data_IF_596797227036
#
_entry.id   IF_596797227036
#
_cell.length_a   1.000
_cell.length_b   1.000
_cell.length_c   1.000
_cell.angle_alpha   90.00
_cell.angle_beta   90.00
_cell.angle_gamma   90.00
#
_symmetry.space_group_name_H-M   'P 1'
#
loop_
_entity.id
_entity.type
_entity.pdbx_description
1 polymer ?
#
# COMPACT_ATOMS: atom_id res chain seq x y z
N UNK A 1 -13.57 -3.90 92.13
CA UNK A 1 -13.20 -4.40 91.30
C UNK A 1 -13.00 -4.51 89.55
N UNK A 2 -12.32 -3.94 89.01
CA UNK A 2 -12.52 -2.99 87.65
C UNK A 2 -11.53 -3.85 86.97
N UNK A 3 -11.40 -4.78 86.06
CA UNK A 3 -10.40 -5.53 85.14
C UNK A 3 -10.62 -4.38 83.69
N UNK A 4 -9.35 -4.01 83.87
CA UNK A 4 -9.04 -3.65 82.43
C UNK A 4 -8.60 -4.06 81.75
N UNK A 5 -9.59 -4.26 80.24
CA UNK A 5 -8.89 -5.02 78.75
C UNK A 5 -8.25 -4.19 78.05
N UNK A 6 -7.16 -4.89 77.85
CA UNK A 6 -6.15 -4.14 76.49
C UNK A 6 -6.30 -4.51 75.88
N UNK A 7 -6.46 -3.82 74.64
CA UNK A 7 -6.74 -4.10 73.18
C UNK A 7 -5.45 -3.86 72.36
N UNK A 8 -4.85 -4.62 71.68
CA UNK A 8 -3.62 -4.59 71.09
C UNK A 8 -4.21 -4.83 69.63
N UNK A 9 -3.95 -3.49 69.18
CA UNK A 9 -4.20 -3.27 68.16
C UNK A 9 -2.77 -3.74 66.90
N UNK A 10 -2.73 -4.43 66.14
CA UNK A 10 -2.17 -5.30 64.98
C UNK A 10 -2.01 -4.09 63.94
N UNK A 11 -0.60 -3.42 63.52
CA UNK A 11 -0.60 -2.74 61.88
C UNK A 11 -0.68 -3.56 60.98
N UNK A 12 -1.81 -3.47 59.92
CA UNK A 12 -1.73 -4.30 58.88
C UNK A 12 -0.94 -3.30 58.00
N UNK A 13 -0.11 -4.16 57.66
CA UNK A 13 1.14 -3.49 56.35
C UNK A 13 0.53 -3.60 54.97
N UNK A 14 0.23 -2.92 54.32
CA UNK A 14 -0.10 -3.54 52.98
C UNK A 14 0.76 -2.50 51.93
N UNK A 15 1.41 -3.79 51.68
CA UNK A 15 2.23 -3.75 50.48
C UNK A 15 1.80 -3.51 49.55
N UNK A 16 1.72 -1.88 48.59
CA UNK A 16 1.12 -2.02 47.77
C UNK A 16 2.41 -2.50 46.30
N UNK A 17 1.96 -3.72 45.77
CA UNK A 17 2.59 -3.52 45.20
C UNK A 17 2.43 -2.83 43.25
N UNK A 18 3.10 -2.05 43.34
CA UNK A 18 2.93 -1.25 41.94
C UNK A 18 3.63 -2.21 40.49
N UNK A 19 2.56 -2.15 40.18
CA UNK A 19 2.96 -3.39 38.69
C UNK A 19 3.13 -2.16 37.77
N UNK A 20 4.42 -1.98 37.55
CA UNK A 20 5.12 -1.34 36.30
C UNK A 20 4.71 -1.33 34.98
N UNK A 21 3.66 -1.16 34.46
CA UNK A 21 3.48 -1.84 33.23
C UNK A 21 4.56 -0.84 31.93
N UNK A 22 5.49 -2.20 32.04
CA UNK A 22 6.19 -1.59 30.48
C UNK A 22 5.53 -1.48 29.67
N UNK A 23 4.60 -0.80 28.85
CA UNK A 23 4.26 -0.43 27.56
C UNK A 23 5.96 -0.10 26.63
N UNK A 24 5.65 -1.77 26.16
CA UNK A 24 7.09 -1.56 25.33
C UNK A 24 6.31 -0.59 23.73
N UNK A 25 6.75 0.39 23.74
CA UNK A 25 6.35 1.15 22.53
C UNK A 25 6.95 0.26 21.45
N UNK A 26 6.47 -0.74 20.84
CA UNK A 26 6.58 -1.30 19.26
C UNK A 26 6.66 0.18 18.35
N UNK A 27 8.28 0.37 18.10
CA UNK A 27 7.76 1.47 16.88
C UNK A 27 7.52 0.67 15.97
N UNK A 28 6.53 1.49 15.17
CA UNK A 28 5.72 1.12 14.05
C UNK A 28 6.85 1.35 12.70
N UNK A 29 7.42 0.05 12.39
CA UNK A 29 8.27 0.27 11.40
C UNK A 29 7.83 -0.23 9.98
N UNK A 30 7.63 0.77 9.42
CA UNK A 30 6.64 0.70 8.03
C UNK A 30 7.10 0.18 7.39
N UNK A 31 6.44 -1.06 6.29
CA UNK A 31 6.74 -1.70 5.60
C UNK A 31 8.03 -2.72 5.82
N UNK A 32 8.74 -2.65 6.60
CA UNK A 32 9.81 -3.68 7.05
C UNK A 32 9.07 -5.02 7.71
N UNK A 33 9.13 -6.30 7.22
CA UNK A 33 8.98 -7.38 8.07
C UNK A 33 9.66 -8.51 7.71
N UNK A 34 9.36 -9.75 8.50
CA UNK A 34 10.25 -11.27 8.20
C UNK A 34 8.85 -11.88 7.55
N UNK A 35 7.75 -11.17 7.47
CA UNK A 35 6.98 -12.11 6.92
C UNK A 35 5.60 -11.21 5.84
N UNK A 36 5.34 -11.94 4.34
CA UNK A 36 4.26 -11.02 3.70
C UNK A 36 3.63 -12.17 3.21
N UNK A 37 2.41 -11.77 2.89
CA UNK A 37 1.10 -12.63 2.49
C UNK A 37 0.87 -11.99 1.20
N UNK A 38 0.79 -12.42 0.17
CA UNK A 38 0.46 -11.47 -1.15
C UNK A 38 -0.14 -12.61 -1.92
N UNK A 39 -1.74 -12.36 -2.35
CA UNK A 39 -2.54 -12.86 -3.66
C UNK A 39 -2.26 -11.97 -4.83
N UNK A 40 -1.18 -12.78 -5.73
CA UNK A 40 -0.89 -11.91 -7.16
C UNK A 40 -2.15 -12.04 -7.94
N UNK A 41 -2.37 -10.15 -8.45
CA UNK A 41 -3.61 -10.26 -9.28
C UNK A 41 -3.30 -11.31 -10.59
N UNK A 42 -4.62 -11.38 -11.47
CA UNK A 42 -4.65 -11.86 -12.32
C UNK A 42 -4.66 -10.71 -13.47
N UNK A 43 -3.56 -10.25 -14.29
CA UNK A 43 -3.62 -9.34 -15.47
C UNK A 43 -3.64 -9.96 -17.29
N UNK A 44 -4.58 -9.27 -17.79
CA UNK A 44 -5.83 -9.81 -19.30
C UNK A 44 -3.90 -9.81 -19.69
N UNK A 45 -3.86 -11.15 -20.52
CA UNK A 45 -2.49 -11.54 -21.17
C UNK A 45 -2.75 -10.47 -22.34
N UNK A 46 -4.00 -10.30 -23.05
CA UNK A 46 -3.82 -9.05 -23.87
C UNK A 46 -3.29 -7.55 -23.24
N UNK A 47 -3.34 -7.09 -22.61
CA UNK A 47 -2.43 -6.12 -22.20
C UNK A 47 -1.05 -6.72 -21.72
N UNK A 48 -0.52 -7.69 -21.60
CA UNK A 48 0.70 -8.13 -21.27
C UNK A 48 0.72 -8.37 -19.35
N UNK A 49 1.21 -9.74 -19.00
CA UNK A 49 0.98 -10.24 -17.83
C UNK A 49 2.74 -10.83 -17.24
N UNK A 50 3.74 -10.36 -18.04
CA UNK A 50 4.97 -10.91 -17.83
C UNK A 50 6.47 -9.98 -18.74
N UNK A 51 7.26 -9.56 -17.90
CA UNK A 51 7.65 -10.59 -16.81
C UNK A 51 7.49 -9.88 -15.81
N UNK A 52 7.22 -10.69 -14.54
CA UNK A 52 6.73 -10.55 -12.99
C UNK A 52 7.89 -11.03 -12.16
N UNK A 53 8.10 -10.38 -11.13
CA UNK A 53 8.77 -10.30 -10.24
C UNK A 53 8.69 -10.05 -8.78
N UNK A 54 9.50 -10.50 -7.89
CA UNK A 54 9.66 -9.94 -6.26
C UNK A 54 11.06 -9.28 -6.38
N UNK A 55 11.22 -7.87 -5.54
CA UNK A 55 12.40 -7.57 -5.57
C UNK A 55 11.96 -7.08 -3.71
N UNK A 56 13.21 -7.03 -3.37
CA UNK A 56 13.82 -7.53 -1.29
C UNK A 56 15.19 -6.33 -1.33
N UNK A 57 14.63 -5.25 -0.22
CA UNK A 57 15.90 -4.88 0.18
C UNK A 57 15.74 -5.66 1.88
N UNK A 58 17.30 -5.22 2.14
CA UNK A 58 17.61 -5.63 3.45
C UNK A 58 17.54 -4.37 4.28
N UNK A 59 17.72 -4.63 5.89
CA UNK A 59 17.90 -3.30 6.32
C UNK A 59 19.07 -3.23 7.74
N UNK A 60 19.76 -3.51 6.59
CA UNK A 60 21.65 -3.51 7.08
C UNK A 60 22.01 -4.42 7.46
N UNK A 61 21.58 -5.38 7.34
CA UNK A 61 21.81 -7.20 8.03
C UNK A 61 21.15 -7.83 6.43
N UNK A 62 22.60 -8.73 6.01
CA UNK A 62 21.52 -9.88 5.08
C UNK A 62 20.75 -10.71 5.54
N UNK A 63 20.14 -10.92 4.74
CA UNK A 63 18.78 -11.67 4.90
C UNK A 63 18.71 -12.51 3.92
N UNK A 64 18.03 -14.09 4.38
CA UNK A 64 17.69 -15.45 3.53
C UNK A 64 16.31 -15.01 3.14
N UNK A 65 15.45 -15.42 1.93
CA UNK A 65 14.55 -15.09 1.81
C UNK A 65 13.84 -16.24 0.98
N UNK A 66 12.34 -16.48 1.55
CA UNK A 66 11.87 -17.73 1.00
C UNK A 66 10.99 -17.37 0.38
N UNK A 67 10.35 -17.62 -0.86
CA UNK A 67 8.94 -17.76 -1.73
C UNK A 67 8.28 -19.14 -1.66
N UNK A 68 7.21 -19.20 -1.10
CA UNK A 68 6.51 -20.21 -0.94
C UNK A 68 5.23 -20.00 -1.45
N UNK A 69 4.60 -21.27 -1.83
CA UNK A 69 2.97 -21.31 -2.27
C UNK A 69 2.63 -22.44 -1.34
N UNK A 70 2.12 -22.21 -0.01
CA UNK A 70 1.60 -23.18 1.25
C UNK A 70 0.48 -23.79 1.12
N UNK A 71 -0.24 -23.27 0.22
CA UNK A 71 -1.36 -24.14 -0.35
C UNK A 71 -1.07 -24.91 -1.63
N UNK A 72 -0.16 -24.86 -2.21
CA UNK A 72 0.25 -25.80 -3.34
C UNK A 72 1.71 -26.28 -3.16
N UNK A 73 1.68 -27.32 -2.51
CA UNK A 73 2.94 -28.23 -2.14
C UNK A 73 3.80 -28.51 -3.59
N UNK A 74 3.11 -28.72 -4.62
CA UNK A 74 4.03 -29.11 -5.87
C UNK A 74 4.93 -28.54 -6.39
N UNK A 75 4.64 -27.06 -5.53
CA UNK A 75 5.40 -25.31 -6.39
C UNK A 75 6.57 -25.60 -5.34
N UNK A 76 8.09 -26.14 -6.13
CA UNK A 76 8.90 -25.99 -4.94
C UNK A 76 9.33 -24.96 -4.65
N UNK A 77 9.51 -24.03 -3.12
CA UNK A 77 10.14 -22.66 -2.71
C UNK A 77 11.18 -22.32 -3.51
N UNK A 78 11.10 -21.40 -3.71
CA UNK A 78 12.51 -20.34 -4.10
C UNK A 78 13.08 -19.70 -2.74
N UNK A 79 14.63 -19.76 -3.23
CA UNK A 79 15.66 -19.13 -2.15
C UNK A 79 15.84 -17.95 -2.56
N UNK A 80 16.17 -16.81 -2.00
CA UNK A 80 17.26 -15.36 -2.57
C UNK A 80 17.86 -15.26 -1.29
N UNK A 81 19.01 -14.53 -1.49
CA UNK A 81 19.87 -14.33 -0.65
C UNK A 81 20.12 -12.52 -0.70
N UNK A 82 19.98 -11.56 0.00
CA UNK A 82 19.65 -9.91 0.05
C UNK A 82 21.23 -9.82 0.77
N UNK A 83 22.10 -8.68 -0.20
CA UNK A 83 22.77 -8.60 0.84
C UNK A 83 22.41 -7.52 1.54
N UNK A 84 23.81 -7.46 2.57
CA UNK A 84 22.97 -6.12 3.56
C UNK A 84 23.77 -5.04 3.40
N UNK A 85 22.79 -4.15 3.54
CA UNK A 85 22.34 -2.94 3.21
C UNK A 85 21.75 -3.10 1.40
N UNK A 86 21.15 -3.98 1.27
CA UNK A 86 21.69 -4.13 -0.81
C UNK A 86 20.07 -4.51 -0.69
N UNK A 87 20.05 -4.85 -2.47
CA UNK A 87 18.63 -5.10 -3.18
C UNK A 87 19.28 -6.78 -3.70
N UNK A 88 18.23 -7.08 -4.08
CA UNK A 88 18.08 -8.64 -4.74
C UNK A 88 16.68 -8.55 -5.26
N UNK A 89 17.04 -9.29 -6.72
CA UNK A 89 15.29 -9.74 -7.71
C UNK A 89 15.22 -10.93 -7.72
N UNK A 90 14.13 -11.79 -8.27
CA UNK A 90 13.77 -12.93 -8.60
C UNK A 90 12.44 -12.69 -9.84
N UNK A 91 13.09 -13.33 -11.07
CA UNK A 91 11.33 -13.56 -11.70
C UNK A 91 10.80 -14.41 -11.45
N UNK A 92 9.86 -14.51 -11.16
CA UNK A 92 8.89 -14.95 -11.04
C UNK A 92 7.47 -15.84 -12.19
N UNK A 93 8.32 -15.47 -13.69
CA UNK A 93 7.22 -15.47 -15.19
C UNK A 93 7.06 -16.97 -14.91
N UNK A 94 7.75 -17.88 -14.13
CA UNK A 94 7.74 -19.29 -14.45
C UNK A 94 6.35 -19.93 -13.56
N UNK A 95 6.26 -18.96 -12.69
CA UNK A 95 5.23 -19.28 -11.62
C UNK A 95 3.34 -18.71 -12.02
N UNK A 96 3.50 -18.26 -13.29
CA UNK A 96 2.53 -17.53 -13.25
C UNK A 96 1.33 -17.92 -13.62
N UNK A 97 0.67 -18.97 -14.20
CA UNK A 97 0.21 -20.01 -13.70
C UNK A 97 0.15 -20.59 -12.73
N UNK A 98 0.55 -20.58 -11.83
CA UNK A 98 0.94 -21.05 -9.96
C UNK A 98 0.40 -19.59 -9.37
N UNK A 99 0.65 -18.77 -9.96
CA UNK A 99 0.29 -17.52 -8.62
C UNK A 99 -1.00 -16.80 -8.90
N UNK A 100 -1.29 -16.34 -10.36
CA UNK A 100 -2.42 -15.35 -10.55
C UNK A 100 -3.54 -15.83 -10.02
N UNK A 101 -4.50 -14.59 -9.84
CA UNK A 101 -5.69 -15.22 -8.93
C UNK A 101 -6.97 -15.60 -9.87
N UNK A 102 -6.80 -15.97 -11.05
CA UNK A 102 -8.05 -16.76 -12.58
C UNK A 102 -7.93 -18.13 -12.17
N UNK A 103 -9.01 -18.44 -12.52
CA UNK A 103 -10.38 -18.23 -12.50
C UNK A 103 -11.16 -17.30 -11.30
N UNK A 104 -11.48 -16.31 -11.60
CA UNK A 104 -12.46 -15.53 -10.01
C UNK A 104 -13.51 -16.66 -9.50
N UNK A 105 -14.20 -16.13 -8.77
CA UNK A 105 -15.15 -16.33 -7.61
C UNK A 105 -14.60 -18.19 -7.69
N UNK A 106 -13.75 -18.45 -7.34
CA UNK A 106 -13.00 -19.63 -7.20
C UNK A 106 -12.28 -20.06 -5.86
N UNK A 107 -12.01 -20.57 -5.28
CA UNK A 107 -10.82 -21.22 -4.24
C UNK A 107 -9.66 -21.72 -5.04
N UNK A 108 -8.52 -21.33 -4.90
CA UNK A 108 -7.45 -21.14 -5.62
C UNK A 108 -6.45 -21.83 -4.61
N UNK A 109 -5.57 -21.87 -4.67
CA UNK A 109 -4.23 -22.57 -4.08
C UNK A 109 -2.85 -21.53 -4.51
N UNK A 110 -2.95 -20.35 -5.00
CA UNK A 110 -2.15 -19.55 -5.33
C UNK A 110 -1.42 -18.53 -5.05
N UNK A 111 -1.77 -18.51 -3.37
CA UNK A 111 -1.29 -17.56 -2.58
C UNK A 111 0.12 -17.40 -1.88
N UNK A 112 1.01 -16.59 -2.49
CA UNK A 112 2.38 -16.14 -2.00
C UNK A 112 2.41 -16.00 -0.71
N UNK A 113 3.49 -16.86 -0.20
CA UNK A 113 4.24 -16.52 1.85
C UNK A 113 5.24 -16.23 1.25
N UNK A 114 6.02 -15.08 1.66
CA UNK A 114 7.48 -14.71 1.98
C UNK A 114 7.85 -14.57 3.43
N UNK A 115 9.04 -15.33 3.46
CA UNK A 115 9.37 -15.16 4.92
C UNK A 115 11.06 -14.78 4.99
N UNK A 116 11.59 -14.05 6.19
CA UNK A 116 12.93 -13.78 6.07
C UNK A 116 13.50 -14.17 7.04
N UNK A 117 14.91 -14.50 7.27
CA UNK A 117 15.41 -14.14 8.43
C UNK A 117 15.65 -13.10 9.26
N UNK A 118 15.72 -12.04 8.81
CA UNK A 118 15.90 -10.90 9.04
C UNK A 118 14.82 -9.43 8.58
N UNK A 119 14.49 -8.59 8.88
CA UNK A 119 13.31 -7.65 8.14
C UNK A 119 14.16 -6.84 6.90
N UNK A 120 12.86 -6.83 5.89
CA UNK A 120 13.23 -6.61 4.61
C UNK A 120 12.15 -6.11 4.37
N UNK A 121 12.31 -4.65 3.13
CA UNK A 121 11.18 -4.53 2.46
C UNK A 121 11.06 -5.23 1.39
N UNK A 122 9.60 -5.29 0.59
CA UNK A 122 9.72 -6.56 -0.59
C UNK A 122 8.15 -5.36 -1.27
N UNK A 123 8.42 -5.62 -2.50
CA UNK A 123 7.86 -5.39 -3.72
C UNK A 123 7.09 -6.53 -4.60
N UNK A 124 6.49 -6.73 -5.26
CA UNK A 124 6.15 -7.65 -6.26
C UNK A 124 5.71 -6.41 -7.23
N UNK A 125 6.47 -6.58 -8.37
CA UNK A 125 6.36 -5.77 -9.55
C UNK A 125 5.88 -6.81 -11.43
N UNK A 126 4.52 -6.27 -11.79
CA UNK A 126 4.65 -6.29 -13.30
C UNK A 126 6.20 -5.47 -14.52
N UNK A 127 6.36 -6.14 -14.71
CA UNK A 127 7.37 -5.61 -15.84
C UNK A 127 7.38 -5.12 -16.79
N UNK A 128 6.46 -5.20 -17.89
CA UNK A 128 5.89 -5.10 -18.86
C UNK A 128 5.72 -3.38 -19.52
N UNK A 129 6.41 -3.99 -20.72
CA UNK A 129 6.46 -2.47 -21.17
C UNK A 129 5.40 -1.86 -21.63
N UNK A 130 4.81 -0.81 -21.73
CA UNK A 130 3.15 -0.01 -21.52
C UNK A 130 2.11 -0.73 -20.35
N UNK A 131 2.61 -1.77 -19.77
CA UNK A 131 1.81 -1.78 -18.42
C UNK A 131 2.33 -2.15 -17.57
N UNK A 132 3.24 -1.71 -16.66
CA UNK A 132 3.88 -1.92 -15.61
C UNK A 132 3.01 -1.05 -14.11
N UNK A 133 3.12 -2.09 -13.06
CA UNK A 133 2.80 -1.93 -11.86
C UNK A 133 3.68 -2.05 -10.80
N UNK A 134 3.58 -1.62 -9.63
CA UNK A 134 4.67 -1.85 -8.31
C UNK A 134 3.54 -1.46 -7.34
N UNK A 135 3.83 -3.17 -6.86
CA UNK A 135 2.59 -3.50 -5.54
C UNK A 135 3.60 -3.20 -3.77
N UNK A 136 3.70 -2.48 -3.44
CA UNK A 136 4.40 -2.30 -2.05
C UNK A 136 3.88 -3.41 -0.86
N UNK A 137 4.59 -4.71 -0.91
CA UNK A 137 3.87 -5.40 0.21
C UNK A 137 4.36 -5.05 1.61
N UNK A 138 3.08 -4.76 2.48
CA UNK A 138 3.05 -4.30 3.77
C UNK A 138 3.30 -4.94 5.05
N UNK A 139 3.95 -6.26 4.69
CA UNK A 139 3.60 -7.27 5.80
C UNK A 139 2.90 -7.52 6.89
N UNK A 140 2.73 -7.51 8.11
CA UNK A 140 1.95 -7.94 8.97
C UNK A 140 1.30 -6.40 8.77
N UNK A 141 1.28 -5.73 8.48
CA UNK A 141 0.39 -3.96 8.59
C UNK A 141 -0.97 -4.47 7.81
N UNK A 142 -0.33 -5.64 6.38
CA UNK A 142 -1.58 -5.37 5.72
C UNK A 142 -2.41 -6.54 6.12
N UNK A 143 -2.28 -7.34 6.95
CA UNK A 143 -2.98 -8.85 8.15
C UNK A 143 -4.23 -8.26 8.73
N UNK A 144 -5.58 -8.33 8.33
CA UNK A 144 -6.29 -8.05 9.12
C UNK A 144 -7.64 -8.51 8.96
N UNK A 145 -8.49 -8.04 10.20
CA UNK A 145 -10.16 -8.82 9.93
C UNK A 145 -10.71 -8.04 9.30
N UNK A 146 -10.86 -6.69 9.07
CA UNK A 146 -12.12 -6.30 8.20
C UNK A 146 -11.66 -5.12 7.44
N UNK A 147 -12.10 -5.08 6.46
CA UNK A 147 -12.09 -4.30 5.13
C UNK A 147 -13.10 -3.93 4.53
N UNK A 148 -12.75 -2.43 3.76
CA UNK A 148 -13.37 -1.71 2.91
C UNK A 148 -12.72 -1.96 1.62
N UNK A 149 -13.41 -1.84 0.21
CA UNK A 149 -12.59 -1.80 -0.68
C UNK A 149 -12.43 -0.23 -1.31
N UNK A 150 -11.24 0.21 -1.61
CA UNK A 150 -11.09 1.70 -2.25
C UNK A 150 -10.95 1.36 -3.29
N UNK A 151 -11.24 2.60 -4.73
CA UNK A 151 -11.00 1.96 -5.51
C UNK A 151 -11.17 3.45 -6.37
N UNK A 152 -10.92 3.67 -7.63
CA UNK A 152 -11.52 4.83 -8.56
C UNK A 152 -12.91 4.46 -9.51
N UNK A 153 -13.30 5.71 -9.33
CA UNK A 153 -14.75 5.09 -10.82
C UNK A 153 -14.86 6.43 -11.91
N UNK A 154 -13.36 6.93 -12.46
CA UNK A 154 -13.19 7.91 -13.30
C UNK A 154 -12.37 7.03 -14.53
N UNK A 155 -12.22 5.81 -14.38
CA UNK A 155 -11.83 4.95 -15.51
C UNK A 155 -12.29 4.10 -16.08
N UNK A 156 -12.97 3.45 -17.15
CA UNK A 156 -13.26 2.39 -17.50
C UNK A 156 -12.18 1.33 -17.70
N UNK A 157 -12.76 -0.12 -18.00
CA UNK A 157 -11.33 -1.25 -18.23
C UNK A 157 -11.60 -1.86 -19.41
N UNK A 158 -10.20 -1.28 -20.45
CA UNK A 158 -10.81 -1.97 -21.48
C UNK A 158 -10.32 -3.60 -21.75
N UNK A 159 -9.55 -4.73 -21.63
CA UNK A 159 -9.10 -5.90 -21.02
C UNK A 159 -9.25 -6.21 -20.49
N UNK A 160 -9.08 -5.54 -18.99
CA UNK A 160 -9.02 -6.33 -17.38
C UNK A 160 -10.29 -6.05 -16.87
N UNK A 161 -10.37 -6.30 -15.73
CA UNK A 161 -11.50 -5.73 -14.51
C UNK A 161 -10.95 -5.33 -13.33
N UNK A 162 -12.03 -4.71 -12.82
CA UNK A 162 -11.68 -4.10 -11.65
C UNK A 162 -11.87 -5.35 -10.38
N UNK A 163 -10.88 -5.59 -9.50
CA UNK A 163 -10.93 -6.54 -8.47
C UNK A 163 -10.32 -6.34 -7.50
N UNK A 164 -10.00 -7.64 -6.48
CA UNK A 164 -9.68 -7.36 -5.32
C UNK A 164 -9.46 -8.96 -4.89
N UNK A 165 -8.27 -9.65 -4.53
CA UNK A 165 -7.68 -11.13 -4.53
C UNK A 165 -7.90 -11.14 -2.50
N UNK A 166 -7.88 -12.20 -2.16
CA UNK A 166 -8.13 -12.51 -0.77
C UNK A 166 -6.97 -13.71 -0.50
N UNK A 167 -5.98 -13.85 0.23
CA UNK A 167 -5.16 -14.76 0.55
C UNK A 167 -5.63 -14.85 2.22
N UNK A 168 -5.75 -16.30 2.46
CA UNK A 168 -5.59 -16.49 3.61
C UNK A 168 -4.61 -17.15 4.51
N UNK A 169 -4.04 -16.36 5.99
CA UNK A 169 -3.00 -16.70 6.62
C UNK A 169 -2.92 -18.23 7.35
N UNK A 170 -4.11 -18.48 7.47
CA UNK A 170 -4.50 -19.83 8.70
C UNK A 170 -5.60 -20.64 7.66
N UNK A 171 -5.59 -22.14 8.59
CA UNK A 171 -6.74 -22.60 7.86
C UNK A 171 -8.10 -22.63 8.66
N UNK A 172 -9.17 -22.96 7.77
CA UNK A 172 -10.05 -22.68 7.95
C UNK A 172 -10.89 -21.29 8.48
N UNK A 173 -9.96 -20.11 7.79
CA UNK A 173 -10.67 -18.60 7.68
C UNK A 173 -11.85 -18.43 7.01
N UNK A 174 -13.10 -17.85 7.78
CA UNK A 174 -14.11 -18.00 7.28
C UNK A 174 -14.13 -16.76 7.18
N UNK A 175 -14.42 -16.46 5.76
CA UNK A 175 -14.34 -14.68 5.13
C UNK A 175 -16.30 -14.33 4.73
N UNK A 176 -16.47 -13.61 5.33
CA UNK A 176 -17.98 -12.82 4.77
C UNK A 176 -17.76 -11.56 3.79
N UNK A 177 -18.52 -11.19 2.93
CA UNK A 177 -17.84 -10.65 1.97
C UNK A 177 -19.37 -10.16 1.48
N UNK A 178 -19.14 -8.44 1.13
CA UNK A 178 -20.61 -8.00 0.49
C UNK A 178 -20.53 -7.09 -0.30
N UNK A 179 -20.21 -7.61 -1.94
CA UNK A 179 -19.99 -6.80 -2.79
C UNK A 179 -20.60 -5.28 -3.21
N UNK A 180 -20.39 -4.33 -3.56
CA UNK A 180 -21.40 -3.67 -4.02
C UNK A 180 -21.33 -3.31 -5.44
N UNK A 181 -20.95 -4.35 -6.56
CA UNK A 181 -21.20 -4.54 -7.47
C UNK A 181 -21.54 -5.78 -8.28
N UNK A 182 -22.08 -6.40 -9.57
CA UNK A 182 -22.16 -7.62 -9.31
C UNK A 182 -20.48 -8.43 -9.99
N UNK A 183 -20.40 -9.59 -9.18
CA UNK A 183 -18.93 -10.06 -9.62
C UNK A 183 -19.30 -10.95 -11.16
N UNK A 184 -18.00 -11.59 -11.70
CA UNK A 184 -18.23 -12.73 -11.95
C UNK A 184 -18.69 -13.62 -11.51
N UNK A 185 -19.20 -14.88 -12.08
CA UNK A 185 -20.21 -15.78 -11.35
C UNK A 185 -21.53 -15.48 -10.81
N UNK A 186 -21.76 -14.41 -11.51
CA UNK A 186 -23.41 -13.50 -10.67
C UNK A 186 -23.48 -13.73 -9.27
N UNK A 187 -22.94 -13.22 -8.62
CA UNK A 187 -22.91 -12.62 -6.94
C UNK A 187 -23.52 -11.69 -7.23
N UNK A 188 -24.46 -11.04 -6.64
CA UNK A 188 -25.03 -10.02 -6.74
C UNK A 188 -25.11 -8.52 -5.75
N UNK A 189 -25.18 -7.23 -6.15
CA UNK A 189 -24.51 -6.76 -5.29
C UNK A 189 -25.30 -6.04 -4.08
N UNK A 190 -25.18 -5.96 -2.84
CA UNK A 190 -25.32 -5.89 -1.23
C UNK A 190 -26.18 -7.19 -0.94
N UNK A 191 -25.43 -8.17 -1.64
CA UNK A 191 -25.96 -9.85 -1.26
C UNK A 191 -24.69 -10.22 -0.31
N UNK A 192 -24.70 -10.79 1.07
CA UNK A 192 -23.67 -11.09 1.87
C UNK A 192 -23.70 -12.72 1.01
N UNK A 193 -22.12 -12.96 1.05
CA UNK A 193 -22.04 -14.54 0.87
C UNK A 193 -20.37 -14.90 1.77
N UNK A 194 -20.50 -16.12 2.06
CA UNK A 194 -19.35 -16.48 3.11
C UNK A 194 -18.03 -17.49 2.38
N UNK A 195 -17.30 -17.41 2.30
CA UNK A 195 -16.33 -18.72 2.08
C UNK A 195 -15.25 -19.05 2.95
N UNK A 196 -15.00 -20.65 2.94
CA UNK A 196 -14.01 -20.54 3.94
C UNK A 196 -12.51 -20.94 3.45
N UNK A 197 -11.34 -20.64 3.54
CA UNK A 197 -10.52 -20.45 3.02
C UNK A 197 -9.37 -21.32 4.01
N UNK A 198 -8.41 -22.47 3.68
CA UNK A 198 -7.48 -22.63 4.12
C UNK A 198 -6.34 -22.06 4.06
N UNK A 199 -5.30 -22.02 4.87
CA UNK A 199 -3.35 -21.37 4.48
C UNK A 199 -3.08 -21.56 3.53
N UNK A 200 -3.08 -20.04 2.99
CA UNK A 200 -2.51 -20.09 1.25
C UNK A 200 -3.43 -20.67 0.10
N UNK A 201 -4.67 -20.76 0.65
CA UNK A 201 -5.55 -20.97 -0.46
C UNK A 201 -6.23 -18.96 -0.57
N UNK A 202 -6.75 -19.08 -1.68
CA UNK A 202 -7.22 -17.33 -2.05
C UNK A 202 -8.68 -17.42 -2.80
N UNK A 203 -9.08 -16.29 -3.28
CA UNK A 203 -10.39 -15.92 -3.68
C UNK A 203 -10.25 -14.70 -4.41
N UNK A 204 -10.76 -14.52 -6.00
CA UNK A 204 -10.82 -13.44 -6.54
C UNK A 204 -12.49 -12.87 -6.45
N UNK A 205 -12.48 -11.49 -5.93
CA UNK A 205 -13.38 -11.28 -6.08
C UNK A 205 -13.62 -10.22 -7.29
N UNK A 206 -14.39 -10.17 -8.61
CA UNK A 206 -14.00 -9.70 -10.17
C UNK A 206 -15.29 -9.05 -10.38
N UNK A 207 -14.80 -7.58 -10.58
CA UNK A 207 -16.39 -7.30 -11.71
C UNK A 207 -16.67 -7.47 -12.56
N UNK A 208 -18.34 -7.98 -12.82
CA UNK A 208 -18.69 -8.31 -14.03
C UNK A 208 -18.41 -7.60 -15.01
N UNK A 209 -18.65 -6.20 -15.13
CA UNK A 209 -18.42 -5.16 -16.13
C UNK A 209 -16.87 -4.36 -16.48
N UNK A 210 -16.99 -3.23 -16.96
CA UNK A 210 -15.83 -2.88 -17.35
C UNK A 210 -16.02 -1.47 -17.30
N UNK A 211 -17.14 -0.77 -17.00
CA UNK A 211 -17.25 0.39 -17.29
C UNK A 211 -16.95 1.20 -15.99
N UNK A 212 -16.92 2.76 -15.91
CA UNK A 212 -16.43 3.28 -14.94
C UNK A 212 -17.32 2.97 -13.25
N UNK A 213 -18.64 2.81 -13.62
CA UNK A 213 -19.22 2.50 -12.43
C UNK A 213 -19.23 0.62 -11.77
N UNK A 214 -18.92 -0.07 -12.76
CA UNK A 214 -18.39 -1.33 -12.50
C UNK A 214 -17.24 -1.22 -12.09
N UNK A 215 -17.58 -1.08 -10.37
CA UNK A 215 -16.48 -1.31 -9.56
C UNK A 215 -16.72 -1.22 -8.40
N UNK A 216 -15.90 -2.25 -7.42
CA UNK A 216 -16.16 -2.73 -6.26
C UNK A 216 -15.91 -1.81 -5.13
N UNK A 217 -15.91 -0.62 -5.21
CA UNK A 217 -15.51 0.44 -3.87
C UNK A 217 -16.83 0.56 -3.14
N UNK A 218 -16.05 0.43 -2.02
CA UNK A 218 -16.98 0.12 -0.78
C UNK A 218 -17.39 -1.57 -0.46
N UNK A 219 -17.14 -2.28 -0.87
CA UNK A 219 -17.10 -3.63 -0.93
C UNK A 219 -16.52 -4.03 0.40
N UNK A 220 -17.24 -4.79 1.27
CA UNK A 220 -16.71 -4.94 2.77
C UNK A 220 -16.35 -6.88 2.98
N UNK A 221 -15.25 -6.99 3.60
CA UNK A 221 -14.63 -7.84 3.73
C UNK A 221 -14.10 -8.04 5.19
N UNK A 222 -14.68 -9.30 5.58
CA UNK A 222 -14.69 -9.53 7.31
C UNK A 222 -14.12 -10.97 7.74
N UNK A 223 -13.47 -11.21 8.05
CA UNK A 223 -13.02 -12.69 8.62
C UNK A 223 -12.70 -13.18 10.12
N UNK A 224 -12.84 -14.01 9.87
CA UNK A 224 -12.75 -14.51 11.89
C UNK A 224 -11.06 -14.77 12.18
N UNK A 225 -10.06 -14.81 11.06
CA UNK A 225 -8.89 -14.60 11.50
C UNK A 225 -8.51 -14.35 10.15
N UNK A 226 -7.16 -13.23 10.19
CA UNK A 226 -6.00 -12.24 9.65
C UNK A 226 -6.19 -12.91 8.12
N UNK A 227 -6.47 -11.89 6.79
CA UNK A 227 -6.15 -11.95 5.32
C UNK A 227 -5.67 -10.79 5.68
N UNK A 228 -4.84 -11.50 3.80
CA UNK A 228 -4.54 -10.29 3.44
C UNK A 228 -5.61 -9.68 1.89
N UNK A 229 -5.41 -8.89 1.57
CA UNK A 229 -5.87 -8.32 0.28
C UNK A 229 -5.18 -7.69 -0.43
N UNK A 230 -5.16 -7.94 -2.12
CA UNK A 230 -4.81 -7.21 -3.10
C UNK A 230 -5.93 -6.18 -4.35
N UNK A 231 -5.82 -5.48 -4.28
CA UNK A 231 -6.46 -4.40 -5.26
C UNK A 231 -5.49 -4.66 -6.72
N UNK A 232 -6.51 -4.13 -7.43
CA UNK A 232 -6.24 -4.11 -9.15
C UNK A 232 -7.32 -3.71 -9.62
N UNK A 233 -7.20 -2.81 -10.20
CA UNK A 233 -8.08 -2.06 -11.27
C UNK A 233 -7.56 -2.60 -13.10
N UNK A 234 -7.40 -3.55 -13.72
CA UNK A 234 -5.81 -3.72 -15.07
C UNK A 234 -7.34 -3.09 -16.45
N UNK A 235 -6.23 -2.70 -17.00
CA UNK A 235 -6.60 -2.18 -18.11
C UNK A 235 -7.58 -0.79 -18.06
N UNK A 236 -6.92 -0.12 -17.03
CA UNK A 236 -7.56 1.11 -16.77
C UNK A 236 -7.52 1.77 -17.93
N UNK A 237 -8.79 2.98 -18.73
CA UNK A 237 -8.60 3.79 -19.61
C UNK A 237 -9.43 5.08 -19.56
N UNK A 238 -8.49 6.06 -19.33
CA UNK A 238 -9.43 7.34 -19.07
C UNK A 238 -9.36 8.42 -19.49
N UNK A 239 -9.29 8.42 -20.98
CA UNK A 239 -9.38 8.98 -22.04
C UNK A 239 -8.14 10.29 -22.13
N UNK A 240 -8.69 11.10 -22.61
CA UNK A 240 -7.04 13.09 -23.14
C UNK A 240 -7.18 13.09 -21.33
N UNK A 241 -8.33 13.18 -20.52
CA UNK A 241 -8.42 13.56 -18.85
C UNK A 241 -6.77 12.95 -18.29
N UNK A 242 -7.15 11.80 -18.03
CA UNK A 242 -5.91 10.94 -17.07
C UNK A 242 -5.03 10.35 -18.11
N UNK A 243 -5.02 9.39 -19.10
CA UNK A 243 -4.06 9.10 -19.00
C UNK A 243 -3.72 8.40 -21.10
N UNK A 244 -4.66 9.42 -21.63
CA UNK A 244 -4.69 10.00 -22.89
C UNK A 244 -4.62 8.52 -24.16
N UNK A 245 -5.53 7.86 -23.38
CA UNK A 245 -5.25 6.26 -23.80
C UNK A 245 -4.90 5.36 -23.71
N UNK A 246 -4.00 5.22 -23.14
CA UNK A 246 -2.86 4.33 -22.82
C UNK A 246 -4.24 3.36 -22.05
N UNK A 247 -3.28 1.72 -21.66
CA UNK A 247 -3.99 0.92 -21.04
C UNK A 247 -3.23 0.80 -20.03
N UNK A 248 -3.53 0.84 -18.38
CA UNK A 248 -2.46 0.72 -17.30
C UNK A 248 -3.20 0.32 -16.32
N UNK A 249 -2.40 -0.88 -15.95
CA UNK A 249 -2.36 -1.49 -14.66
C UNK A 249 -2.11 -0.78 -13.27
N UNK A 250 -3.49 -0.76 -12.49
CA UNK A 250 -3.30 0.20 -10.95
C UNK A 250 -3.26 -1.09 -10.29
N UNK A 251 -2.74 -1.26 -9.09
CA UNK A 251 -2.63 -2.34 -7.93
C UNK A 251 -2.00 -1.40 -6.99
N UNK A 252 -2.38 -2.14 -5.91
CA UNK A 252 -1.89 -2.18 -4.56
C UNK A 252 -2.01 -3.13 -3.57
N UNK A 253 -1.42 -3.58 -2.61
CA UNK A 253 -1.84 -4.29 -0.91
C UNK A 253 -2.56 -3.30 -0.67
N UNK A 254 -3.82 -3.80 0.47
CA UNK A 254 -4.59 -3.28 1.16
C UNK A 254 -4.11 -3.61 2.60
N UNK A 255 -4.03 -2.30 3.43
CA UNK A 255 -4.46 -2.13 4.73
C UNK A 255 -5.59 -2.46 5.40
N UNK A 256 -5.74 -3.29 6.52
CA UNK A 256 -7.17 -3.39 7.20
C UNK A 256 -7.52 -2.16 8.03
N UNK A 257 -9.26 -2.22 7.72
CA UNK A 257 -9.83 -0.48 8.78
C UNK A 257 -8.93 -0.26 10.43
N UNK A 258 -8.41 -1.05 10.81
CA UNK A 258 -7.75 -1.00 12.02
C UNK A 258 -6.34 0.03 11.72
N UNK A 259 -5.76 -0.17 11.06
CA UNK A 259 -4.45 0.24 10.60
C UNK A 259 -4.77 1.83 10.06
N UNK A 260 -5.75 2.31 9.96
CA UNK A 260 -5.99 3.60 9.03
C UNK A 260 -5.87 4.97 10.09
N UNK A 261 -5.58 6.18 9.25
CA UNK A 261 -5.30 7.00 9.95
C UNK A 261 -6.42 8.20 9.44
N UNK A 262 -6.03 9.65 10.20
CA UNK A 262 -6.63 10.56 9.88
C UNK A 262 -6.15 11.78 8.97
N UNK A 263 -4.69 11.96 8.70
CA UNK A 263 -4.18 12.63 8.29
C UNK A 263 -3.21 12.43 7.51
N UNK A 264 -3.15 12.69 6.47
CA UNK A 264 -2.14 12.48 4.99
C UNK A 264 -1.87 13.53 4.47
N UNK A 265 -0.58 13.34 3.69
CA UNK A 265 0.01 14.14 3.01
C UNK A 265 0.34 13.55 1.60
N UNK A 266 -0.14 14.16 0.44
CA UNK A 266 -0.18 13.14 -0.78
C UNK A 266 0.78 14.82 -1.97
N UNK A 267 1.88 13.91 -2.25
CA UNK A 267 2.76 14.71 -3.41
C UNK A 267 2.13 14.06 -4.53
N UNK A 268 2.03 14.97 -5.37
CA UNK A 268 2.27 15.40 -6.77
C UNK A 268 3.46 14.47 -7.29
N UNK A 269 3.23 13.22 -8.22
CA UNK A 269 4.43 12.64 -9.08
C UNK A 269 4.58 13.37 -9.89
N UNK A 270 4.81 12.76 -11.53
CA UNK A 270 5.51 12.91 -12.62
C UNK A 270 4.17 12.89 -14.08
N UNK A 271 2.91 12.72 -13.22
CA UNK A 271 1.69 12.21 -14.79
C UNK A 271 1.63 13.94 -15.61
N UNK A 272 2.20 14.04 -16.51
CA UNK A 272 1.61 15.10 -17.09
C UNK A 272 2.60 16.31 -17.73
N UNK A 273 3.95 15.60 -16.97
CA UNK A 273 5.07 16.78 -16.66
C UNK A 273 5.67 17.35 -18.39
N UNK A 274 5.54 16.12 -18.59
CA UNK A 274 6.20 15.71 -20.15
C UNK A 274 5.97 15.99 -21.61
N UNK A 275 4.12 15.86 -21.36
CA UNK A 275 3.11 16.04 -22.45
C UNK A 275 3.28 17.57 -22.76
N UNK A 276 3.91 17.78 -23.97
CA UNK A 276 3.93 19.62 -24.41
C UNK A 276 2.23 20.24 -24.45
N UNK A 277 1.47 19.85 -24.36
CA UNK A 277 0.34 20.18 -24.59
C UNK A 277 -0.76 19.97 -23.69
N UNK A 278 -0.57 20.11 -22.39
CA UNK A 278 -2.00 19.59 -21.69
C UNK A 278 -1.25 19.91 -20.00
N UNK A 279 -2.35 21.02 -19.68
CA UNK A 279 -2.94 20.92 -17.92
C UNK A 279 -3.79 20.28 -18.25
N UNK A 280 -4.10 18.94 -18.76
CA UNK A 280 -5.37 18.51 -19.16
C UNK A 280 -5.38 17.12 -18.38
N UNK A 281 -4.23 16.37 -18.00
CA UNK A 281 -3.86 15.30 -17.40
C UNK A 281 -3.60 16.10 -15.55
N UNK A 282 -4.70 15.30 -15.03
CA UNK A 282 -4.25 15.43 -13.31
C UNK A 282 -4.52 14.40 -12.79
N UNK A 283 -3.52 14.38 -11.73
CA UNK A 283 -3.27 13.13 -10.82
C UNK A 283 -4.32 13.54 -10.03
N UNK A 284 -5.08 12.22 -9.18
CA UNK A 284 -6.13 12.04 -8.65
C UNK A 284 -5.65 11.47 -7.11
N UNK A 285 -6.19 12.36 -6.32
CA UNK A 285 -6.56 12.47 -4.69
C UNK A 285 -7.77 11.21 -4.92
N UNK A 286 -8.09 10.47 -4.05
CA UNK A 286 -9.44 9.87 -3.75
C UNK A 286 -8.89 9.79 -1.87
N UNK A 287 -10.58 10.29 -1.33
CA UNK A 287 -10.43 9.94 -0.44
C UNK A 287 -11.81 8.65 0.06
N UNK A 288 -11.79 7.82 0.83
CA UNK A 288 -12.72 6.94 0.62
C UNK A 288 -13.40 6.79 2.49
N UNK A 289 -14.29 7.04 3.17
CA UNK A 289 -14.56 6.89 4.09
C UNK A 289 -15.50 5.80 4.44
N UNK A 290 -14.93 5.12 5.77
CA UNK A 290 -15.19 3.85 6.09
C UNK A 290 -15.80 3.71 6.97
N UNK A 291 -16.92 5.19 7.70
CA UNK A 291 -17.43 5.44 8.37
C UNK A 291 -18.67 6.68 8.24
N UNK A 292 -19.65 6.27 8.71
CA UNK A 292 -20.86 7.86 8.08
C UNK A 292 -20.26 8.85 9.24
N UNK A 293 -20.95 10.20 8.35
CA UNK A 293 -20.60 11.37 8.92
C UNK A 293 -18.74 12.04 8.49
N UNK A 294 -18.29 10.98 8.10
CA UNK A 294 -17.02 11.39 7.72
C UNK A 294 -16.49 12.86 6.95
N UNK A 295 -16.11 13.59 7.79
CA UNK A 295 -15.64 15.10 7.17
C UNK A 295 -14.51 14.72 6.30
N UNK A 296 -13.90 16.16 5.61
CA UNK A 296 -12.56 16.15 4.72
C UNK A 296 -12.33 17.13 4.68
N UNK A 297 -11.25 17.66 4.82
CA UNK A 297 -10.57 19.03 5.54
C UNK A 297 -8.99 18.96 4.65
N UNK A 298 -9.13 20.27 3.64
CA UNK A 298 -7.77 20.41 2.79
C UNK A 298 -6.76 21.38 3.88
N UNK A 299 -5.90 21.40 3.43
CA UNK A 299 -4.86 22.22 3.10
C UNK A 299 -4.65 23.29 4.42
N UNK A 300 -5.00 22.64 5.47
CA UNK A 300 -5.16 23.65 6.91
C UNK A 300 -6.36 23.90 7.22
N UNK A 301 -7.02 23.77 6.10
CA UNK A 301 -8.80 24.91 6.29
C UNK A 301 -9.18 24.15 7.76
N UNK A 302 -9.93 25.32 8.47
CA UNK A 302 -11.32 24.56 9.38
C UNK A 302 -12.29 24.19 8.76
N UNK A 303 -12.43 24.60 7.47
CA UNK A 303 -14.05 24.18 7.25
C UNK A 303 -14.04 23.00 6.27
N UNK A 304 -14.65 21.84 6.59
CA UNK A 304 -15.21 20.86 5.63
C UNK A 304 -15.38 21.12 4.47
N UNK A 305 -14.76 20.53 3.09
CA UNK A 305 -14.84 20.54 1.52
C UNK A 305 -16.04 19.52 1.25
N UNK A 306 -16.08 18.33 2.48
CA UNK A 306 -17.79 17.35 2.22
C UNK A 306 -17.54 16.87 3.55
N UNK A 307 -18.80 15.92 3.53
CA UNK A 307 -19.23 14.76 4.71
C UNK A 307 -19.77 13.51 3.43
N UNK A 308 -19.10 12.37 3.81
CA UNK A 308 -19.22 11.33 3.33
C UNK A 308 -19.78 10.16 4.33
N UNK A 309 -20.65 9.35 4.01
CA UNK A 309 -20.97 8.23 4.03
C UNK A 309 -19.79 6.90 4.09
N UNK A 310 -20.47 6.19 4.84
CA UNK A 310 -19.35 4.69 4.38
C UNK A 310 -18.99 4.30 2.72
N UNK A 311 -17.75 4.15 2.49
CA UNK A 311 -18.29 4.10 1.21
C UNK A 311 -17.99 4.84 0.20
N UNK A 312 -18.65 5.59 0.66
CA UNK A 312 -18.20 7.06 -0.36
C UNK A 312 -17.38 8.11 -0.58
N UNK A 313 -16.85 8.19 -1.61
CA UNK A 313 -15.60 8.62 -1.92
C UNK A 313 -15.75 10.55 -2.19
N UNK A 314 -14.53 11.02 -2.07
CA UNK A 314 -13.97 12.27 -2.60
C UNK A 314 -12.64 12.29 -3.31
N UNK A 315 -13.06 13.23 -4.12
CA UNK A 315 -12.08 13.24 -5.60
C UNK A 315 -11.28 14.57 -5.41
N UNK A 316 -9.92 14.47 -5.39
CA UNK A 316 -8.81 16.17 -4.94
C UNK A 316 -8.13 15.64 -5.93
N UNK A 317 -8.45 16.99 -7.56
CA UNK A 317 -7.65 17.08 -8.31
C UNK A 317 -6.28 17.91 -8.15
N UNK A 318 -4.91 17.46 -8.46
CA UNK A 318 -3.98 17.87 -8.74
C UNK A 318 -3.49 18.33 -9.67
N UNK A 319 -3.36 19.24 -10.11
CA UNK A 319 -2.67 20.20 -11.44
C UNK A 319 -0.96 20.67 -11.14
N UNK A 320 -1.14 20.98 -12.16
CA UNK A 320 0.20 21.91 -12.00
C UNK A 320 0.63 23.31 -11.06
N UNK A 321 -0.26 23.74 -10.32
CA UNK A 321 -0.41 24.57 -9.34
C UNK A 321 -0.90 23.87 -8.09
N UNK A 322 -0.86 22.30 -8.13
CA UNK A 322 -0.65 21.63 -6.68
C UNK A 322 0.27 20.76 -6.63
N UNK A 323 0.87 21.29 -6.48
CA UNK A 323 2.33 20.20 -6.22
C UNK A 323 1.76 18.98 -4.87
N UNK A 324 1.42 19.84 -3.71
CA UNK A 324 1.26 18.56 -2.21
C UNK A 324 -0.34 18.99 -2.41
N UNK A 325 -1.16 18.17 -1.31
CA UNK A 325 -2.62 18.51 -0.31
C UNK A 325 -1.88 17.66 0.87
N UNK A 326 -2.27 18.46 1.90
CA UNK A 326 -2.40 18.03 2.77
C UNK A 326 -4.21 17.98 3.55
N UNK A 327 -4.34 16.42 3.61
CA UNK A 327 -5.77 15.96 4.14
C UNK A 327 -5.90 15.96 5.40
N UNK A 328 -7.43 16.15 6.26
CA UNK A 328 -7.30 15.83 7.10
C UNK A 328 -9.02 15.31 7.56
N UNK A 329 -9.06 14.07 7.91
CA UNK A 329 -10.64 13.80 8.24
C UNK A 329 -10.88 13.57 9.48
N UNK A 330 -12.16 13.60 9.61
CA UNK A 330 -12.87 13.68 11.20
C UNK A 330 -13.22 12.06 12.25
N UNK A 331 -12.29 11.17 10.77
CA UNK A 331 -12.78 9.64 11.13
C UNK A 331 -11.63 8.92 10.21
N UNK A 332 -11.39 7.79 10.62
CA UNK A 332 -10.00 7.03 9.69
C UNK A 332 -10.72 6.78 8.01
N UNK A 333 -9.75 7.56 7.20
CA UNK A 333 -10.23 6.94 6.11
C UNK A 333 -9.39 6.07 5.27
N UNK A 334 -9.52 5.92 3.82
CA UNK A 334 -8.29 5.51 3.06
C UNK A 334 -8.26 6.53 2.03
N UNK A 335 -6.80 6.89 1.99
CA UNK A 335 -6.28 7.83 1.04
C UNK A 335 -5.46 7.09 -0.47
N UNK A 336 -6.71 6.91 -1.72
CA UNK A 336 -5.30 6.89 -2.87
C UNK A 336 -4.71 7.87 -3.42
N UNK A 337 -3.64 7.22 -4.25
CA UNK A 337 -3.07 8.51 -5.61
C UNK A 337 -2.74 7.74 -6.59
N UNK A 338 -3.26 8.39 -7.35
CA UNK A 338 -3.39 7.76 -9.13
C UNK A 338 -2.28 8.65 -9.26
N UNK A 339 -1.39 8.47 -10.16
CA UNK A 339 0.57 9.25 -10.45
C UNK A 339 0.56 8.41 -11.78
N UNK A 340 1.66 8.37 -12.04
CA UNK A 340 2.85 8.02 -12.78
C UNK A 340 3.38 9.07 -13.98
N UNK A 341 3.69 8.44 -14.95
CA UNK A 341 4.85 9.34 -16.64
C UNK A 341 4.05 9.58 -17.43
N UNK A 342 3.57 10.70 -18.15
CA UNK A 342 3.21 10.79 -19.20
C UNK A 342 1.77 10.60 -19.49
N UNK A 343 1.56 9.07 -19.52
CA UNK A 343 0.22 8.74 -19.97
C UNK A 343 0.36 7.48 -19.20
N UNK A 344 1.31 7.01 -18.35
CA UNK A 344 1.56 5.50 -17.75
C UNK A 344 0.58 5.68 -16.66
N UNK A 345 -0.13 5.35 -16.23
CA UNK A 345 -0.75 5.75 -14.51
C UNK A 345 -0.67 4.41 -13.77
N UNK A 346 -0.13 4.47 -12.57
CA UNK A 346 -0.22 3.67 -11.30
C UNK A 346 -0.89 4.28 -9.82
N UNK A 347 -1.34 3.32 -9.37
CA UNK A 347 -1.87 3.73 -7.91
C UNK A 347 -1.11 3.35 -6.58
N UNK A 348 -1.06 4.18 -5.60
CA UNK A 348 -1.32 3.70 -4.30
C UNK A 348 -2.00 4.53 -3.56
N UNK A 349 -2.12 2.95 -1.94
CA UNK A 349 -2.72 3.42 -1.20
C UNK A 349 -1.66 4.46 -0.41
N UNK A 350 -1.91 5.19 0.27
CA UNK A 350 -1.43 6.69 0.97
C UNK A 350 -1.62 6.03 2.40
N UNK A 351 -0.19 5.97 2.99
CA UNK A 351 -0.56 6.02 4.62
C UNK A 351 -1.01 7.29 5.39
N UNK A 352 -1.26 7.20 6.23
CA UNK A 352 -1.28 8.17 7.93
C UNK A 352 0.08 8.50 7.68
N UNK A 353 0.33 9.64 7.81
CA UNK A 353 1.88 10.21 8.51
C UNK A 353 1.89 10.19 9.51
N UNK A 354 0.51 10.02 10.84
CA UNK A 354 0.72 9.61 12.08
C UNK A 354 1.48 8.07 12.14
N UNK A 355 2.44 8.12 12.83
CA UNK A 355 3.46 6.97 13.47
C UNK A 355 3.76 5.81 12.25
N UNK A 356 3.88 6.21 10.84
CA UNK A 356 4.02 5.85 9.67
C UNK A 356 5.93 6.34 9.07
N UNK A 357 6.06 5.99 8.46
CA UNK A 357 7.30 6.24 7.60
C UNK A 357 8.69 5.44 8.13
N UNK A 358 9.87 4.99 7.64
CA UNK A 358 10.75 4.61 7.85
C UNK A 358 12.04 5.89 8.03
N UNK A 359 13.25 5.22 8.90
CA UNK A 359 14.40 6.00 8.74
C UNK A 359 15.35 5.35 7.45
N UNK A 360 14.98 4.13 6.99
CA UNK A 360 15.81 3.42 5.80
C UNK A 360 14.44 3.05 4.90
N UNK A 361 14.86 3.62 3.68
CA UNK A 361 13.90 2.51 2.91
C UNK A 361 14.61 2.25 1.68
N UNK A 362 14.91 1.08 0.94
CA UNK A 362 15.51 0.55 -0.10
C UNK A 362 15.21 0.69 -1.41
N UNK A 363 15.11 0.79 -2.68
CA UNK A 363 14.60 0.65 -3.69
C UNK A 363 15.73 0.20 -4.89
N UNK A 364 14.76 0.22 -6.00
CA UNK A 364 15.22 0.05 -7.39
C UNK A 364 14.79 0.26 -8.46
N UNK A 365 15.66 0.91 -9.64
CA UNK A 365 15.11 1.33 -10.46
C UNK A 365 15.18 0.20 -11.56
N UNK A 366 13.66 0.00 -12.14
CA UNK A 366 13.42 -1.38 -13.00
C UNK A 366 13.81 -1.33 -14.03
N UNK A 367 13.48 0.06 -14.95
CA UNK A 367 13.61 0.23 -16.05
C UNK A 367 14.32 0.89 -16.27
N UNK A 368 14.88 1.33 -17.56
CA UNK A 368 15.81 2.73 -18.34
C UNK A 368 14.58 3.69 -18.61
N UNK A 369 13.36 3.53 -18.59
CA UNK A 369 12.32 4.92 -18.43
C UNK A 369 12.43 5.45 -17.53
N UNK A 370 11.55 6.50 -17.98
CA UNK A 370 11.98 7.90 -16.29
C UNK A 370 11.57 7.22 -15.61
N UNK A 371 12.31 7.91 -14.17
CA UNK A 371 12.34 7.37 -12.96
C UNK A 371 12.13 8.60 -12.03
N UNK A 372 11.51 8.84 -11.17
CA UNK A 372 11.45 9.70 -9.85
C UNK A 372 10.76 8.82 -8.42
N UNK A 373 11.36 9.76 -7.66
CA UNK A 373 10.95 9.38 -6.04
C UNK A 373 10.72 10.86 -5.37
N UNK A 374 9.43 10.65 -4.82
CA UNK A 374 8.53 11.77 -3.73
C UNK A 374 9.38 11.23 -2.26
N UNK A 375 9.85 12.46 -1.11
CA UNK A 375 9.98 12.21 0.10
C UNK A 375 9.15 12.88 0.61
N UNK A 376 8.56 12.91 2.05
CA UNK A 376 7.73 13.43 2.78
C UNK A 376 8.22 13.33 3.65
N UNK A 377 8.60 14.34 4.90
CA UNK A 377 9.37 13.99 6.25
C UNK A 377 9.11 15.36 6.86
N UNK A 378 9.64 15.33 7.98
CA UNK A 378 9.30 16.48 9.41
C UNK A 378 10.50 17.52 8.86
N UNK A 379 10.37 18.88 9.07
CA UNK A 379 11.26 20.02 9.25
C UNK A 379 12.68 19.68 9.72
N UNK A 380 12.86 18.63 11.20
CA UNK A 380 14.12 18.49 11.80
C UNK A 380 14.76 17.60 10.95
N UNK A 381 14.32 17.03 10.09
CA UNK A 381 15.27 15.63 8.90
C UNK A 381 15.56 16.46 7.81
N UNK A 382 15.43 17.40 7.12
CA UNK A 382 15.20 17.69 5.94
C UNK A 382 17.12 17.74 5.68
N UNK A 383 17.74 17.99 6.43
CA UNK A 383 18.83 18.04 6.10
C UNK A 383 19.75 16.68 6.53
N UNK A 384 19.47 15.75 6.52
CA UNK A 384 20.08 14.26 7.43
C UNK A 384 19.79 13.33 6.34
N UNK A 385 19.95 13.68 4.94
CA UNK A 385 19.62 12.44 4.00
C UNK A 385 20.89 11.94 3.58
N UNK A 386 20.70 10.33 3.54
CA UNK A 386 21.79 9.43 2.82
C UNK A 386 21.14 8.80 1.64
N UNK A 387 22.08 8.91 0.79
CA UNK A 387 22.65 7.61 -0.23
C UNK A 387 23.39 6.82 -0.46
N UNK A 388 23.07 5.46 -0.32
CA UNK A 388 23.98 4.30 -0.24
C UNK A 388 25.57 5.14 1.06
N UNK A 389 24.98 5.94 1.90
CA UNK A 389 25.76 5.95 3.46
C UNK A 389 26.20 7.10 3.00
N UNK A 390 26.55 7.93 1.73
CA UNK A 390 27.02 9.26 1.41
C UNK A 390 26.02 10.19 1.55
N UNK A 391 26.08 11.35 2.14
CA UNK A 391 25.25 12.44 2.28
C UNK A 391 24.47 12.98 0.61
N UNK A 392 23.32 12.96 1.37
CA UNK A 392 22.42 12.96 -0.71
C UNK A 392 21.58 14.66 0.10
N UNK A 393 21.90 15.56 -0.88
CA UNK A 393 21.71 16.86 -0.70
C UNK A 393 19.78 16.74 -1.53
N UNK A 394 18.95 16.93 -0.88
CA UNK A 394 17.57 17.12 -1.35
C UNK A 394 16.63 18.65 -1.36
N UNK A 395 16.41 18.96 -2.27
CA UNK A 395 15.40 20.65 -1.45
C UNK A 395 13.92 20.52 -1.46
N UNK A 396 14.04 20.53 -0.36
CA UNK A 396 12.74 20.65 0.80
C UNK A 396 12.18 21.88 0.37
N UNK A 397 10.56 21.89 0.32
CA UNK A 397 9.75 22.98 0.37
C UNK A 397 8.24 22.34 1.69
N UNK A 398 7.72 23.38 1.97
CA UNK A 398 7.68 23.24 3.28
C UNK A 398 5.68 22.72 2.76
N UNK A 399 5.25 21.79 3.24
CA UNK A 399 3.68 21.08 2.72
C UNK A 399 3.19 22.36 3.55
N UNK A 400 1.60 23.34 2.94
CA UNK A 400 1.13 24.21 3.17
C UNK A 400 -0.14 23.75 4.45
N UNK A 401 -0.24 24.17 4.87
CA UNK A 401 -1.43 23.81 6.09
C UNK A 401 -0.91 22.96 7.32
N UNK A 402 0.30 22.36 7.25
CA UNK A 402 0.88 21.64 8.49
C UNK A 402 1.82 22.69 9.38
N UNK A 403 1.26 23.93 9.55
CA UNK A 403 2.56 24.93 10.08
C UNK A 403 4.23 24.55 9.83
N UNK A 404 4.21 24.40 9.29
CA UNK A 404 5.82 24.40 8.87
C UNK A 404 6.47 22.80 9.26
N UNK A 405 5.21 21.67 10.02
CA UNK A 405 5.42 20.90 10.82
C UNK A 405 6.23 19.95 9.18
N UNK A 406 5.92 19.63 8.52
CA UNK A 406 6.05 18.94 7.25
C UNK A 406 6.54 19.61 6.24
N UNK A 407 7.61 18.64 5.61
CA UNK A 407 8.03 19.37 4.18
C UNK A 407 8.24 17.97 3.25
N UNK A 408 8.18 18.45 2.32
CA UNK A 408 8.30 17.65 0.37
C UNK A 408 9.32 17.77 -0.04
N UNK A 409 9.62 17.02 -0.87
CA UNK A 409 10.66 17.21 -2.28
C UNK A 409 10.52 16.16 -3.30
N UNK A 410 10.74 16.32 -4.25
CA UNK A 410 10.78 15.32 -5.35
C UNK A 410 12.08 15.07 -6.27
N UNK A 411 12.62 14.13 -6.81
CA UNK A 411 13.79 13.98 -7.27
C UNK A 411 13.03 13.01 -8.62
N UNK A 412 13.78 13.67 -9.98
CA UNK A 412 13.16 13.50 -11.00
C UNK A 412 14.58 13.07 -12.09
N UNK A 413 14.58 12.00 -12.74
CA UNK A 413 15.92 11.38 -14.26
C UNK A 413 14.81 10.83 -15.37
N UNK A 414 15.25 11.76 -16.37
CA UNK A 414 14.57 11.36 -17.96
C UNK A 414 15.35 10.20 -17.84
N UNK A 415 13.93 9.49 -19.11
CA UNK A 415 14.68 8.62 -19.72
C UNK A 415 15.83 8.06 -20.04
N UNK A 416 16.40 7.58 -20.12
CA UNK A 416 17.68 6.71 -20.32
C UNK A 416 19.09 7.47 -19.49
N UNK A 417 18.63 8.30 -18.83
CA UNK A 417 19.51 9.14 -17.78
C UNK A 417 19.74 8.33 -16.37
N UNK A 418 20.50 7.22 -16.62
CA UNK A 418 21.07 6.20 -15.81
C UNK A 418 22.43 6.11 -14.62
N UNK A 419 22.87 7.36 -14.73
CA UNK A 419 24.33 8.02 -14.22
C UNK A 419 23.76 8.08 -12.73
N UNK A 420 22.76 8.01 -12.21
CA UNK A 420 22.90 7.94 -10.92
C UNK A 420 21.97 7.07 -10.04
N UNK A 421 20.67 6.46 -11.02
CA UNK A 421 20.05 5.44 -10.43
C UNK A 421 20.28 4.49 -11.69
N UNK A 422 20.61 3.50 -11.94
CA UNK A 422 20.86 2.92 -12.93
C UNK A 422 19.87 1.56 -12.78
N UNK A 423 19.39 0.69 -13.59
CA UNK A 423 18.25 -0.70 -13.37
C UNK A 423 19.49 -1.65 -13.09
N UNK A 424 20.78 -1.52 -12.49
CA UNK A 424 21.14 -2.90 -12.06
C UNK A 424 22.11 -2.62 -10.35
N UNK A 425 21.43 -1.73 -9.64
CA UNK A 425 22.04 -1.67 -8.37
C UNK A 425 20.68 -1.15 -7.64
N UNK A 426 20.47 -1.52 -6.53
CA UNK A 426 20.24 -0.76 -5.37
C UNK A 426 20.20 -0.01 -4.31
N UNK A 427 19.60 0.71 -4.26
CA UNK A 427 19.65 2.39 -3.69
C UNK A 427 19.28 2.15 -2.38
N UNK A 428 19.32 2.71 -0.86
CA UNK A 428 19.42 2.64 0.16
C UNK A 428 19.38 4.14 0.27
N UNK A 429 18.10 4.79 0.84
CA UNK A 429 17.83 5.98 1.10
C UNK A 429 17.79 5.98 2.23
N UNK A 430 18.48 6.92 3.36
CA UNK A 430 18.24 6.83 4.62
C UNK A 430 18.44 8.16 5.56
N UNK A 431 17.73 8.18 6.65
CA UNK A 431 17.81 9.67 7.16
C UNK A 431 18.13 9.40 8.57
N UNK A 432 19.43 10.30 9.63
CA UNK A 432 19.87 9.67 10.10
C UNK A 432 19.20 10.83 12.04
N UNK A 433 18.37 11.13 11.66
CA UNK A 433 17.34 12.03 12.48
C UNK A 433 16.03 11.81 12.68
N UNK A 434 15.32 11.16 11.84
CA UNK A 434 14.01 10.13 11.49
C UNK A 434 13.11 10.22 10.27
N UNK A 435 12.36 9.61 10.53
CA UNK A 435 11.25 9.02 9.22
C UNK A 435 11.15 9.66 8.08
N UNK A 436 11.05 9.61 7.26
CA UNK A 436 10.02 9.69 5.76
C UNK A 436 9.44 8.80 5.00
N UNK A 437 8.67 9.16 4.11
CA UNK A 437 7.92 8.55 3.29
C UNK A 437 8.69 8.51 2.08
N UNK A 438 8.65 7.37 1.54
CA UNK A 438 8.99 7.42 0.01
C UNK A 438 8.21 7.06 -0.79
N UNK A 439 7.91 7.92 -1.92
CA UNK A 439 7.49 7.28 -2.81
C UNK A 439 7.82 6.86 -4.44
N UNK A 440 7.83 5.97 -5.04
CA UNK A 440 8.93 5.28 -6.42
C UNK A 440 7.44 5.48 -7.37
N UNK A 441 8.40 6.37 -8.55
CA UNK A 441 7.27 6.16 -9.75
C UNK A 441 8.51 5.40 -10.77
N UNK A 442 8.58 4.95 -11.64
CA UNK A 442 9.36 4.15 -12.33
C UNK A 442 8.52 3.57 -13.67
#
# INVERSE_FOLDING_TARGET
MHKSQKSFYAPFLTLLFGGMLLFATETAVAQTDTSFWFAAPEVANSHGDRPIGLKFTSQGLAAQVKISLPANPAVNPMLVNVPASGVSSINLSTWIDSIENFPANTILNKGIHISSSTPITAYYEVVVTNNPDIFALKGRNALGTSFMIPGQDIMANAHGRNAFDIVATEDQTTITIIPTDTLEGGRMPGVPFTIVLNKGETFSCRSHGTNTYDKLIGSRVTSDKPIAITLIDDSVRGGSIYNGGCFDLLGDQLIPIQQLGMEFIVQRGFLDVHNNNSNTRTERVIVMAVENGTQVFLDGSATAVTTLSAGQTYHRRMGNNLPVTYIRTSKPAYVMHITGFGCETGWAVIPAIQCTGSSLVGFMRSTSERFGFTVITRTNNINSFSLNGNAYGISFTAVPGTNNEWHYARVERAANDTAEFNTSTGYILSNSTGNFHLGIIN
#
